data_IF_103514128237
#
_entry.id   IF_103514128237
#
_cell.length_a   1.000
_cell.length_b   1.000
_cell.length_c   1.000
_cell.angle_alpha   90.00
_cell.angle_beta   90.00
_cell.angle_gamma   90.00
#
_symmetry.space_group_name_H-M   'P 1'
#
loop_
_entity.id
_entity.type
_entity.pdbx_description
1 polymer ?
#
# COMPACT_ATOMS: atom_id res chain seq x y z
N UNK A 1 -3.90 -11.76 4.93
CA UNK A 1 -3.81 -10.79 5.18
C UNK A 1 -5.71 -10.71 5.23
N UNK A 2 -6.65 -10.25 6.32
CA UNK A 2 -7.70 -10.00 7.01
C UNK A 2 -7.89 -10.79 7.80
N UNK A 3 -8.99 -9.99 9.11
CA UNK A 3 -8.62 -9.76 10.26
C UNK A 3 -7.93 -8.97 11.07
N UNK A 4 -8.46 -7.54 10.25
CA UNK A 4 -7.76 -6.26 11.28
C UNK A 4 -9.19 -5.01 11.14
N UNK A 5 -10.09 -5.32 10.34
CA UNK A 5 -11.32 -4.50 10.41
C UNK A 5 -12.01 -4.52 11.49
N UNK A 6 -11.98 -5.27 12.51
CA UNK A 6 -12.95 -5.23 13.92
C UNK A 6 -11.61 -4.43 15.15
N UNK A 7 -10.63 -3.74 14.81
CA UNK A 7 -10.06 -2.94 15.88
C UNK A 7 -9.08 -2.16 14.82
N UNK A 8 -9.18 -1.43 14.09
CA UNK A 8 -8.30 -0.13 13.48
C UNK A 8 -9.27 0.69 12.45
N UNK A 9 -9.37 1.70 13.09
CA UNK A 9 -10.18 3.17 12.10
C UNK A 9 -10.01 3.06 10.53
N UNK A 10 -8.56 2.78 10.21
CA UNK A 10 -8.94 2.26 8.58
C UNK A 10 -8.02 1.59 8.36
N UNK A 11 -8.10 1.45 7.23
CA UNK A 11 -6.65 0.49 6.64
C UNK A 11 -7.09 0.97 4.88
N UNK A 12 -5.91 1.33 4.00
CA UNK A 12 -5.47 0.35 3.03
C UNK A 12 -5.17 -0.85 2.27
N UNK A 13 -6.16 -1.23 1.28
CA UNK A 13 -5.90 -2.57 0.56
C UNK A 13 -4.80 -2.06 -0.53
N UNK A 14 -3.82 -2.72 -0.89
CA UNK A 14 -2.95 -1.87 -2.12
C UNK A 14 -2.85 -2.33 -3.40
N UNK A 15 -3.78 -4.04 -2.98
CA UNK A 15 -4.06 -4.27 -4.30
C UNK A 15 -5.12 -4.54 -5.33
N UNK A 16 -5.85 -3.65 -4.33
CA UNK A 16 -7.56 -3.54 -4.67
C UNK A 16 -7.89 -1.68 -4.82
N UNK A 17 -7.36 -1.50 -4.61
CA UNK A 17 -7.07 0.58 -4.36
C UNK A 17 -8.36 0.76 -3.55
N UNK A 18 -8.24 0.41 -2.41
CA UNK A 18 -9.85 0.10 -1.42
C UNK A 18 -9.08 0.29 0.42
N UNK A 19 -9.74 1.71 0.53
CA UNK A 19 -10.03 2.25 1.69
C UNK A 19 -10.90 1.93 2.40
N UNK A 20 -11.01 1.20 3.78
CA UNK A 20 -11.82 0.94 4.39
C UNK A 20 -11.77 2.49 5.80
N UNK A 21 -12.91 3.07 5.99
CA UNK A 21 -12.72 3.72 7.20
C UNK A 21 -14.27 3.60 8.16
N UNK A 22 -13.67 3.84 9.40
CA UNK A 22 -14.52 4.06 10.16
C UNK A 22 -14.67 5.47 11.07
N UNK A 23 -15.56 5.89 10.07
CA UNK A 23 -15.96 7.59 10.62
C UNK A 23 -16.72 7.99 9.03
N UNK A 24 -16.81 9.06 8.57
CA UNK A 24 -17.55 10.19 8.02
C UNK A 24 -16.67 10.47 6.94
N UNK A 25 -16.62 10.06 5.45
CA UNK A 25 -16.22 10.80 4.74
C UNK A 25 -17.01 11.62 3.49
N UNK A 26 -16.31 12.63 3.31
CA UNK A 26 -16.97 13.73 2.97
C UNK A 26 -16.22 14.21 1.57
N UNK A 27 -16.62 14.00 0.05
CA UNK A 27 -16.03 14.81 -0.68
C UNK A 27 -15.50 15.89 -0.46
N UNK A 28 -16.30 16.74 0.03
CA UNK A 28 -15.52 18.27 0.38
C UNK A 28 -15.36 17.83 1.93
N UNK A 29 -13.67 17.34 1.59
CA UNK A 29 -12.60 17.42 2.72
C UNK A 29 -12.64 18.05 3.90
N UNK A 30 -13.11 19.66 3.33
CA UNK A 30 -13.26 20.82 4.41
C UNK A 30 -13.89 20.30 5.38
N UNK A 31 -15.09 20.18 5.24
CA UNK A 31 -16.12 19.54 6.00
C UNK A 31 -15.40 18.41 6.89
N UNK A 32 -14.55 17.55 7.06
CA UNK A 32 -14.75 16.37 8.01
C UNK A 32 -13.62 16.68 8.95
N UNK A 33 -14.07 16.35 10.20
CA UNK A 33 -13.88 16.71 11.40
C UNK A 33 -11.94 15.83 11.53
N UNK A 34 -11.60 16.52 12.08
CA UNK A 34 -9.72 16.71 12.46
C UNK A 34 -8.78 15.23 12.06
N UNK A 35 -10.17 14.10 13.32
CA UNK A 35 -9.95 13.19 13.50
C UNK A 35 -10.02 12.44 12.30
N UNK A 36 -11.35 12.56 11.13
CA UNK A 36 -11.70 11.45 10.24
C UNK A 36 -10.81 12.13 9.12
N UNK A 37 -10.22 13.37 8.77
CA UNK A 37 -9.31 13.69 7.76
C UNK A 37 -7.76 13.62 7.95
N UNK A 38 -7.31 13.02 9.38
CA UNK A 38 -6.31 12.66 9.63
C UNK A 38 -6.00 11.21 9.31
N UNK A 39 -7.38 10.09 9.62
CA UNK A 39 -7.36 9.24 8.86
C UNK A 39 -7.24 8.84 7.40
N UNK A 40 -8.19 9.59 7.27
CA UNK A 40 -8.24 9.85 5.23
C UNK A 40 -6.87 10.11 4.46
N UNK A 41 -6.62 10.91 5.18
CA UNK A 41 -4.63 11.45 4.67
C UNK A 41 -3.99 10.90 4.95
N UNK A 42 -3.94 9.67 6.19
CA UNK A 42 -3.08 8.53 6.19
C UNK A 42 -3.24 7.59 5.19
N UNK A 43 -4.55 7.06 5.09
CA UNK A 43 -4.95 6.05 3.95
C UNK A 43 -4.41 6.54 2.58
N UNK A 44 -4.82 7.49 2.08
CA UNK A 44 -4.78 8.18 1.32
C UNK A 44 -2.90 8.25 0.67
N UNK A 45 -2.53 8.53 1.71
CA UNK A 45 -1.12 8.44 1.75
C UNK A 45 -0.33 6.83 1.16
N UNK A 46 -1.36 6.35 1.66
CA UNK A 46 -0.38 5.20 1.81
C UNK A 46 -1.39 4.16 -0.21
N UNK A 47 -2.49 5.12 -0.45
CA UNK A 47 -2.84 5.22 -1.95
C UNK A 47 -1.54 5.99 -2.51
N UNK A 48 -0.94 7.04 -2.59
CA UNK A 48 0.02 7.33 -3.18
C UNK A 48 1.12 6.81 -3.19
N UNK A 49 1.65 6.10 -2.25
CA UNK A 49 2.76 5.13 -1.82
C UNK A 49 2.68 4.27 -2.63
N UNK A 50 1.65 3.57 -3.00
CA UNK A 50 1.41 2.60 -3.64
C UNK A 50 2.22 2.66 -5.60
N UNK A 51 1.23 4.41 -6.01
CA UNK A 51 1.37 4.33 -7.28
C UNK A 51 2.96 5.26 -7.25
N UNK A 52 2.86 5.94 -6.82
CA UNK A 52 4.29 6.86 -7.42
C UNK A 52 5.53 6.59 -6.87
N UNK A 53 5.56 5.15 -6.46
CA UNK A 53 6.95 4.59 -5.63
C UNK A 53 7.34 3.35 -6.42
N UNK A 54 8.70 3.16 -6.83
CA UNK A 54 8.89 1.52 -7.07
C UNK A 54 8.20 0.33 -6.16
N UNK A 55 8.90 0.44 -5.00
CA UNK A 55 8.74 -0.38 -4.21
C UNK A 55 6.64 -0.57 -4.08
N UNK A 56 6.20 0.44 -3.95
CA UNK A 56 4.60 0.07 -4.08
C UNK A 56 4.41 -0.79 -5.45
N UNK A 57 4.97 0.14 -6.76
CA UNK A 57 4.39 -0.26 -8.23
C UNK A 57 4.86 -2.08 -8.26
N UNK A 58 5.96 -2.33 -7.47
CA UNK A 58 6.89 -3.32 -7.74
C UNK A 58 5.42 -4.59 -6.91
N UNK A 59 5.22 -4.15 -5.38
CA UNK A 59 4.43 -4.83 -4.95
C UNK A 59 2.93 -5.31 -5.38
N UNK A 60 2.43 -4.32 -6.38
CA UNK A 60 0.99 -4.53 -7.15
C UNK A 60 1.59 -5.75 -8.45
N UNK A 61 2.58 -5.39 -9.08
CA UNK A 61 3.02 -6.29 -10.25
C UNK A 61 3.34 -7.74 -9.58
N UNK A 62 4.02 -8.03 -8.53
CA UNK A 62 3.94 -9.20 -7.56
C UNK A 62 2.49 -9.55 -7.40
N UNK A 63 1.62 -9.02 -7.01
CA UNK A 63 0.41 -9.15 -6.25
C UNK A 63 -0.66 -9.97 -7.83
N UNK A 64 -0.41 -9.09 -8.85
CA UNK A 64 -1.07 -9.48 -9.69
C UNK A 64 -0.48 -10.54 -10.88
N UNK A 65 0.59 -11.23 -10.96
CA UNK A 65 1.47 -12.06 -11.24
C UNK A 65 1.30 -13.40 -10.48
N UNK A 66 0.52 -12.94 -8.92
CA UNK A 66 0.32 -14.00 -8.46
C UNK A 66 -1.58 -14.36 -8.59
N UNK A 67 -2.28 -13.20 -8.58
CA UNK A 67 -3.24 -13.39 -9.48
C UNK A 67 -3.62 -14.28 -10.60
N UNK A 68 -2.24 -14.05 -11.28
CA UNK A 68 -2.49 -14.25 -12.48
C UNK A 68 -2.58 -16.29 -12.92
N UNK A 69 -1.68 -16.35 -12.03
CA UNK A 69 -0.98 -18.27 -11.41
C UNK A 69 -2.24 -18.65 -10.96
N UNK A 70 -2.95 -18.06 -10.22
CA UNK A 70 -4.85 -18.13 -9.36
C UNK A 70 -5.42 -18.45 -10.47
N UNK A 71 -5.59 -17.68 -11.09
CA UNK A 71 -6.62 -17.78 -12.30
C UNK A 71 -6.05 -19.30 -13.20
N UNK A 72 -5.38 -19.45 -13.39
CA UNK A 72 -4.52 -20.29 -14.44
C UNK A 72 -4.40 -21.31 -13.86
N UNK A 73 -4.01 -21.40 -12.33
CA UNK A 73 -4.83 -22.91 -11.52
C UNK A 73 -5.93 -22.93 -11.74
N UNK A 74 -7.09 -22.42 -11.78
CA UNK A 74 -8.60 -22.84 -11.72
C UNK A 74 -8.77 -23.32 -12.85
N UNK A 75 -8.28 -22.45 -14.31
CA UNK A 75 -8.64 -23.38 -15.55
C UNK A 75 -8.48 -24.14 -15.70
N UNK A 76 -7.86 -24.95 -15.01
CA UNK A 76 -6.77 -26.61 -15.54
C UNK A 76 -7.40 -27.32 -14.22
N UNK A 77 -8.13 -26.82 -13.15
CA UNK A 77 -8.65 -27.56 -11.85
C UNK A 77 -9.83 -27.98 -12.38
N UNK A 78 -10.58 -29.60 -11.93
CA UNK A 78 -12.20 -29.58 -11.94
C UNK A 78 -12.66 -29.48 -10.71
N UNK A 79 -11.65 -29.47 -9.12
CA UNK A 79 -12.46 -29.20 -8.33
C UNK A 79 -11.02 -28.33 -7.21
N UNK A 80 -11.65 -27.22 -6.30
CA UNK A 80 -10.96 -26.84 -5.93
C UNK A 80 -10.81 -26.74 -4.02
N UNK A 81 -10.02 -27.11 -3.20
CA UNK A 81 -10.15 -27.16 -1.94
C UNK A 81 -10.15 -25.43 -0.86
N UNK A 82 -10.86 -25.08 0.03
CA UNK A 82 -10.89 -23.87 0.32
C UNK A 82 -10.82 -24.09 2.02
N UNK A 83 -9.63 -23.63 2.24
CA UNK A 83 -8.59 -22.44 2.15
C UNK A 83 -8.02 -23.34 1.08
N UNK A 84 -7.74 -22.31 0.23
CA UNK A 84 -6.69 -22.31 -0.93
C UNK A 84 -4.98 -22.74 -0.83
N UNK A 85 -4.82 -23.62 -0.55
CA UNK A 85 -3.74 -24.23 -0.68
C UNK A 85 -2.45 -23.43 -1.87
N UNK A 86 -1.39 -23.01 -1.38
CA UNK A 86 -0.16 -21.75 -2.44
C UNK A 86 0.60 -22.84 -3.05
N UNK A 87 0.38 -24.30 -2.93
CA UNK A 87 1.44 -25.16 -3.66
C UNK A 87 1.51 -25.30 -5.13
N UNK A 88 0.43 -24.50 -5.78
CA UNK A 88 0.27 -24.35 -7.19
C UNK A 88 1.60 -22.63 -7.61
N UNK A 89 1.89 -22.02 -6.88
CA UNK A 89 2.49 -20.98 -7.43
C UNK A 89 4.78 -21.52 -8.08
N UNK A 90 4.12 -21.27 -8.73
CA UNK A 90 5.89 -20.68 -9.29
C UNK A 90 6.95 -20.89 -8.09
N UNK A 91 7.94 -21.46 -8.33
CA UNK A 91 9.15 -21.47 -7.55
C UNK A 91 9.76 -19.67 -7.06
N UNK A 92 9.91 -19.30 -8.55
CA UNK A 92 10.04 -17.67 -8.91
C UNK A 92 9.13 -16.85 -7.91
N UNK A 93 7.94 -17.12 -7.98
CA UNK A 93 6.59 -16.07 -7.15
C UNK A 93 7.09 -16.51 -5.45
N UNK A 94 7.17 -18.12 -4.99
CA UNK A 94 7.38 -18.25 -3.89
C UNK A 94 8.66 -17.47 -3.51
N UNK A 95 9.87 -17.60 -4.09
CA UNK A 95 10.95 -16.84 -3.83
C UNK A 95 10.64 -15.20 -3.99
N UNK A 96 10.13 -14.75 -4.42
CA UNK A 96 9.78 -13.55 -4.79
C UNK A 96 9.05 -12.89 -3.20
N UNK A 97 8.09 -13.63 -3.30
CA UNK A 97 7.25 -13.48 -1.95
C UNK A 97 8.27 -13.23 -0.84
N UNK A 98 8.99 -14.23 -0.43
CA UNK A 98 10.20 -14.45 0.47
C UNK A 98 11.07 -13.29 0.95
N UNK A 99 11.36 -12.33 -0.66
CA UNK A 99 12.20 -11.44 -0.59
C UNK A 99 11.65 -10.11 -0.26
N UNK A 100 10.44 -10.02 -0.86
CA UNK A 100 9.42 -8.62 -0.26
C UNK A 100 9.05 -8.79 1.13
N UNK A 101 8.46 -10.37 1.45
CA UNK A 101 8.63 -9.67 3.28
C UNK A 101 10.13 -9.81 4.00
N UNK A 102 10.98 -10.64 3.51
CA UNK A 102 12.21 -10.01 4.15
C UNK A 102 12.63 -8.39 4.40
N UNK A 103 12.74 -7.90 3.19
CA UNK A 103 12.22 -6.20 3.21
C UNK A 103 11.46 -5.44 3.63
N UNK A 104 10.35 -5.91 3.54
CA UNK A 104 9.63 -5.38 4.15
C UNK A 104 9.24 -5.15 6.04
N UNK A 105 10.16 -5.65 6.86
CA UNK A 105 10.85 -5.93 7.97
C UNK A 105 9.65 -6.55 9.12
N UNK A 106 9.88 -6.37 10.27
CA UNK A 106 8.66 -6.73 11.15
C UNK A 106 7.34 -6.28 10.90
N UNK A 107 6.50 -7.26 10.70
CA UNK A 107 4.75 -6.90 10.68
C UNK A 107 4.15 -7.00 12.51
N UNK A 108 4.46 -5.81 12.88
CA UNK A 108 3.38 -5.77 14.09
C UNK A 108 3.47 -4.41 15.03
N UNK A 109 2.06 -4.08 15.18
CA UNK A 109 1.59 -3.09 15.55
C UNK A 109 1.46 -2.86 16.91
N UNK A 110 2.25 -2.37 17.80
CA UNK A 110 2.25 -2.17 19.15
C UNK A 110 3.41 -1.28 19.99
N UNK A 111 2.94 -0.82 21.59
CA UNK A 111 3.46 0.24 21.94
C UNK A 111 4.76 -0.76 22.42
N UNK A 112 5.90 -0.57 22.16
CA UNK A 112 7.35 -1.15 22.90
C UNK A 112 7.49 0.12 24.07
N UNK A 113 7.55 -0.25 25.51
CA UNK A 113 8.06 0.64 26.65
C UNK A 113 9.66 -0.33 26.34
N UNK A 114 11.02 1.34 26.13
CA UNK A 114 11.85 1.12 26.21
C UNK A 114 12.87 2.07 27.31
N UNK A 115 13.81 1.97 28.04
CA UNK A 115 14.82 3.15 28.26
C UNK A 115 15.63 3.26 27.77
N UNK A 116 16.29 2.51 26.99
CA UNK A 116 17.58 2.65 25.66
C UNK A 116 17.25 2.29 24.25
N UNK A 117 17.86 2.05 23.26
CA UNK A 117 17.76 1.93 22.09
C UNK A 117 18.83 1.77 21.13
N UNK A 118 19.41 0.73 20.38
CA UNK A 118 20.54 0.93 19.54
C UNK A 118 19.71 0.47 17.73
N UNK A 119 20.67 0.67 16.84
CA UNK A 119 20.39 0.93 15.64
C UNK A 119 21.68 0.47 14.51
N UNK A 120 21.29 -0.84 14.36
CA UNK A 120 22.49 -1.61 13.69
C UNK A 120 22.08 -1.88 12.39
N UNK A 121 23.10 -2.16 11.65
CA UNK A 121 22.89 -2.72 10.13
C UNK A 121 23.46 -4.22 10.19
N UNK A 122 22.79 -5.02 9.86
CA UNK A 122 23.03 -6.67 10.36
C UNK A 122 22.91 -7.39 9.04
N UNK A 123 23.92 -8.26 8.77
CA UNK A 123 23.32 -9.16 7.41
C UNK A 123 22.83 -10.86 8.16
N UNK A 124 21.55 -10.85 6.91
CA UNK A 124 20.78 -12.01 7.55
C UNK A 124 20.73 -12.52 6.35
N UNK A 125 20.79 -14.07 6.57
CA UNK A 125 20.45 -14.54 4.93
C UNK A 125 19.05 -15.25 4.44
N UNK A 126 19.15 -14.90 3.24
CA UNK A 126 17.91 -15.00 2.66
C UNK A 126 18.57 -16.08 1.33
N UNK A 127 17.67 -16.99 1.11
CA UNK A 127 17.70 -17.94 0.15
C UNK A 127 18.98 -18.31 -0.59
N UNK A 128 20.03 -18.11 0.86
CA UNK A 128 21.45 -18.97 0.11
C UNK A 128 22.47 -17.54 0.60
N UNK A 129 21.71 -16.22 0.06
CA UNK A 129 22.52 -15.29 -0.19
C UNK A 129 22.53 -14.08 1.17
N UNK A 130 23.66 -13.72 1.51
CA UNK A 130 23.62 -12.65 2.69
C UNK A 130 23.11 -11.26 2.43
N UNK A 131 22.18 -10.54 2.95
CA UNK A 131 21.66 -9.36 2.75
C UNK A 131 21.83 -8.71 4.03
N UNK A 132 22.05 -7.16 4.26
CA UNK A 132 21.93 -5.71 4.97
C UNK A 132 20.52 -5.21 5.18
N UNK A 133 20.19 -5.87 6.52
CA UNK A 133 18.87 -4.80 6.89
C UNK A 133 19.06 -3.95 8.17
N UNK A 134 18.67 -3.39 8.29
CA UNK A 134 18.32 -2.46 9.84
C UNK A 134 17.98 -2.97 10.67
N UNK A 135 18.24 -3.18 11.69
CA UNK A 135 17.45 -3.31 13.04
C UNK A 135 17.73 -2.65 14.51
N UNK A 136 16.35 -2.49 14.93
CA UNK A 136 16.53 -1.64 16.04
C UNK A 136 16.62 -2.72 17.28
N UNK A 137 17.16 -2.34 17.87
CA UNK A 137 16.81 -3.32 19.27
C UNK A 137 16.80 -2.09 20.50
N UNK A 138 15.84 -2.76 21.66
CA UNK A 138 15.06 -2.02 22.27
C UNK A 138 15.48 -2.83 23.79
N UNK A 139 15.82 -1.74 24.88
CA UNK A 139 16.94 -2.45 25.81
C UNK A 139 15.75 -1.86 27.19
N UNK A 140 15.74 -2.63 28.17
CA UNK A 140 14.65 -2.86 29.08
C UNK A 140 14.88 -3.46 30.12
N UNK A 141 15.10 -2.66 31.68
CA UNK A 141 15.43 -3.73 32.99
C UNK A 141 14.82 -5.32 32.55
N UNK A 142 14.06 -5.20 32.09
CA UNK A 142 14.03 -7.19 32.55
C UNK A 142 14.55 -8.01 31.21
N UNK A 143 15.65 -7.57 30.75
CA UNK A 143 16.64 -8.46 30.13
C UNK A 143 16.11 -9.21 28.84
N UNK A 144 14.66 -9.35 28.70
CA UNK A 144 14.42 -9.65 27.20
C UNK A 144 14.25 -8.57 26.06
N UNK A 145 15.62 -8.46 25.43
CA UNK A 145 15.75 -7.28 24.78
C UNK A 145 14.73 -7.73 23.59
N UNK A 146 13.75 -7.06 22.90
CA UNK A 146 13.22 -6.88 21.63
C UNK A 146 13.60 -6.26 20.56
N UNK A 147 14.19 -6.80 19.41
CA UNK A 147 14.04 -6.41 18.02
C UNK A 147 13.65 -6.63 17.30
N UNK A 148 13.18 -5.00 16.39
CA UNK A 148 12.79 -5.37 14.73
C UNK A 148 13.40 -5.14 13.83
N UNK A 149 13.04 -5.60 12.92
CA UNK A 149 13.48 -5.21 11.06
C UNK A 149 13.11 -3.96 11.32
N UNK A 150 13.84 -2.56 10.57
CA UNK A 150 13.04 -1.47 10.07
C UNK A 150 12.86 -2.09 8.60
N UNK A 151 11.65 -1.61 7.97
CA UNK A 151 12.00 -2.49 6.50
C UNK A 151 10.91 -1.46 6.10
N UNK A 152 10.22 -1.83 4.20
CA UNK A 152 9.30 -1.14 4.14
C UNK A 152 7.75 -0.85 4.64
N UNK A 153 7.25 -1.54 5.59
CA UNK A 153 6.27 -1.46 6.49
C UNK A 153 6.59 -0.03 7.19
N UNK A 154 8.00 -0.51 7.96
CA UNK A 154 8.40 0.72 9.04
C UNK A 154 8.47 2.14 7.97
N UNK A 155 9.16 2.51 7.17
CA UNK A 155 9.18 3.36 5.62
C UNK A 155 7.74 3.83 5.74
N UNK A 156 7.25 3.47 5.30
CA UNK A 156 5.25 3.85 4.92
C UNK A 156 4.72 4.43 5.67
N UNK A 157 4.23 3.45 6.74
CA UNK A 157 3.70 3.93 8.47
C UNK A 157 4.09 5.26 8.94
N UNK A 158 4.98 5.45 9.04
CA UNK A 158 6.41 6.35 9.68
C UNK A 158 5.98 7.75 8.64
N UNK A 159 5.93 7.57 7.33
CA UNK A 159 5.71 8.53 6.11
C UNK A 159 4.46 9.05 6.44
N UNK A 160 2.93 8.11 6.66
CA UNK A 160 1.97 8.03 6.73
C UNK A 160 1.06 8.76 7.88
N UNK A 161 1.99 8.26 8.75
CA UNK A 161 1.76 9.10 10.62
C UNK A 161 2.40 10.90 10.12
N UNK A 162 3.38 10.76 9.50
CA UNK A 162 3.96 12.27 9.56
C UNK A 162 3.06 13.13 9.11
N UNK A 163 2.42 12.33 7.74
CA UNK A 163 1.23 13.62 7.02
C UNK A 163 -0.40 13.55 7.47
N UNK A 164 -0.30 12.07 8.58
CA UNK A 164 -1.97 12.66 9.50
C UNK A 164 -1.43 13.55 10.61
N UNK A 165 -0.46 13.83 10.96
CA UNK A 165 -0.27 14.58 12.21
C UNK A 165 -0.58 16.03 11.63
N UNK A 166 -0.31 16.36 10.68
CA UNK A 166 -0.50 17.60 9.69
C UNK A 166 -1.96 17.99 9.93
N UNK A 167 -2.89 17.28 9.98
CA UNK A 167 -4.43 17.18 10.15
C UNK A 167 -5.22 16.81 11.18
N UNK A 168 -4.50 15.69 12.18
CA UNK A 168 -5.11 15.35 13.62
C UNK A 168 -3.58 15.59 14.21
N UNK A 169 -3.35 16.70 15.24
CA UNK A 169 -2.42 16.55 15.42
C UNK A 169 -2.12 15.94 17.27
N UNK A 170 -3.86 15.23 17.21
CA UNK A 170 -4.09 14.72 18.52
C UNK A 170 -4.12 12.82 18.09
N UNK A 171 -3.88 12.91 17.02
CA UNK A 171 -4.16 11.07 16.77
C UNK A 171 -3.11 10.33 17.35
N UNK A 172 -3.56 9.41 17.96
CA UNK A 172 -2.77 8.59 18.36
C UNK A 172 -2.59 7.15 17.70
N UNK A 173 -1.77 6.69 18.10
CA UNK A 173 -1.00 5.44 17.04
C UNK A 173 0.14 4.82 18.05
N UNK A 174 0.28 3.63 17.74
CA UNK A 174 1.44 2.25 18.59
C UNK A 174 2.86 2.45 18.41
N UNK A 175 3.72 2.83 18.91
CA UNK A 175 4.91 3.35 18.41
C UNK A 175 6.11 2.80 17.54
N UNK A 176 5.35 1.23 17.20
CA UNK A 176 5.40 0.41 16.19
C UNK A 176 4.60 0.12 15.06
N UNK A 177 5.05 0.66 14.06
CA UNK A 177 6.11 1.18 13.37
C UNK A 177 5.91 2.32 13.19
N UNK A 178 4.56 3.28 13.61
CA UNK A 178 4.94 4.72 13.28
C UNK A 178 5.75 5.66 13.45
N UNK A 179 6.47 5.39 14.74
CA UNK A 179 7.79 6.58 15.28
C UNK A 179 8.96 5.92 14.58
N UNK A 180 9.09 4.67 14.37
CA UNK A 180 10.38 3.87 14.08
C UNK A 180 11.33 4.84 13.18
N UNK A 181 11.10 5.36 12.28
CA UNK A 181 11.63 6.95 11.47
C UNK A 181 12.62 7.78 12.35
N UNK A 182 12.05 8.11 13.64
CA UNK A 182 11.97 9.13 14.64
C UNK A 182 13.66 8.24 15.08
N UNK A 183 13.28 7.43 15.66
CA UNK A 183 14.39 6.28 16.41
C UNK A 183 15.84 6.32 15.22
N UNK A 184 15.63 5.85 14.32
CA UNK A 184 16.42 6.14 13.66
C UNK A 184 17.04 7.59 13.46
N UNK A 185 16.77 8.14 13.14
CA UNK A 185 16.95 9.68 13.20
C UNK A 185 17.59 10.22 13.87
N UNK A 186 17.04 10.39 15.27
CA UNK A 186 17.23 10.30 16.26
C UNK A 186 18.39 9.75 16.77
N UNK A 187 19.07 8.73 16.42
CA UNK A 187 20.84 7.75 16.78
C UNK A 187 21.23 8.46 15.35
N UNK A 188 20.93 8.57 14.07
CA UNK A 188 22.02 8.83 13.59
C UNK A 188 22.40 9.89 12.90
N UNK A 189 21.48 11.15 13.06
CA UNK A 189 21.52 12.47 12.64
C UNK A 189 20.59 13.58 13.52
N UNK A 190 20.85 13.68 14.84
CA UNK A 190 19.73 13.98 15.87
C UNK A 190 19.58 15.28 14.99
N UNK A 191 20.51 16.02 14.26
CA UNK A 191 20.12 17.29 13.52
C UNK A 191 19.03 17.80 12.90
N UNK A 192 18.52 16.49 12.08
CA UNK A 192 17.79 16.26 11.18
C UNK A 192 15.91 16.18 11.56
N UNK A 193 15.84 16.10 13.21
CA UNK A 193 14.77 15.60 14.16
C UNK A 193 13.52 16.85 14.12
N UNK A 194 13.97 17.98 13.49
CA UNK A 194 13.22 19.10 13.33
C UNK A 194 13.26 19.56 12.12
N UNK A 195 13.98 18.89 11.49
CA UNK A 195 13.64 19.05 9.58
C UNK A 195 12.48 17.81 9.19
N UNK A 196 11.59 18.13 9.41
CA UNK A 196 10.13 17.39 9.02
C UNK A 196 10.23 17.10 7.65
N UNK A 197 10.44 17.93 6.73
CA UNK A 197 10.15 17.90 5.07
C UNK A 197 11.32 16.94 4.85
N UNK A 198 12.88 17.35 5.19
CA UNK A 198 13.73 16.23 5.00
C UNK A 198 13.68 15.05 5.21
N UNK A 199 13.19 14.69 6.10
CA UNK A 199 12.99 13.61 6.48
C UNK A 199 12.00 12.78 6.16
N UNK A 200 10.73 13.58 5.63
CA UNK A 200 9.34 13.09 4.70
C UNK A 200 10.33 12.71 3.45
N UNK A 201 10.83 13.47 2.72
CA UNK A 201 11.81 13.34 1.38
C UNK A 201 12.35 11.93 1.83
N UNK A 202 13.25 11.90 2.50
CA UNK A 202 14.24 10.51 3.10
C UNK A 202 13.77 9.35 2.91
N UNK A 203 12.29 9.18 3.56
CA UNK A 203 11.56 8.18 3.71
C UNK A 203 10.44 7.58 2.46
N UNK A 204 10.29 8.83 1.74
CA UNK A 204 9.68 8.90 0.04
C UNK A 204 10.61 8.12 -0.95
N UNK A 205 12.06 8.60 -0.54
CA UNK A 205 13.08 8.49 -1.59
C UNK A 205 13.59 7.18 -1.54
N UNK A 206 13.70 7.04 0.06
CA UNK A 206 13.79 5.03 0.13
C UNK A 206 12.75 3.90 -0.35
N UNK A 207 11.77 4.06 -0.44
CA UNK A 207 10.42 3.48 -1.53
C UNK A 207 10.93 3.42 -3.15
N UNK A 208 12.05 3.90 -3.44
CA UNK A 208 12.46 3.36 -4.73
C UNK A 208 13.83 2.52 -4.66
N UNK A 209 13.94 1.74 -3.89
CA UNK A 209 15.01 0.60 -3.43
C UNK A 209 13.65 -0.49 -3.24
N UNK A 210 14.95 -1.89 -3.76
CA UNK A 210 14.43 -3.07 -3.27
C UNK A 210 13.88 -3.50 -1.75
N UNK A 211 15.24 -2.54 -0.76
CA UNK A 211 15.42 -2.43 0.80
C UNK A 211 15.23 -0.99 1.19
N UNK A 212 14.13 -0.88 1.53
CA UNK A 212 13.91 0.70 2.10
C UNK A 212 14.12 1.30 3.09
N UNK A 213 14.37 0.10 4.22
CA UNK A 213 14.86 0.61 5.31
C UNK A 213 16.38 0.73 5.17
N UNK A 214 16.66 -0.22 4.78
CA UNK A 214 18.03 0.40 4.67
C UNK A 214 18.69 1.30 3.59
N UNK A 215 18.05 1.59 2.51
CA UNK A 215 18.17 2.85 2.12
C UNK A 215 17.88 4.34 2.82
N UNK A 216 16.73 4.08 3.75
CA UNK A 216 16.67 4.64 4.55
C UNK A 216 17.95 5.54 5.55
N UNK A 217 18.15 4.33 6.18
CA UNK A 217 19.34 4.52 6.99
C UNK A 217 20.79 5.17 5.99
N UNK A 218 20.64 5.17 5.14
CA UNK A 218 21.77 5.23 4.48
C UNK A 218 21.97 6.97 3.88
N UNK A 219 20.45 7.21 3.48
CA UNK A 219 20.11 8.37 3.07
C UNK A 219 20.28 9.22 4.48
N UNK A 220 19.94 9.13 5.77
CA UNK A 220 20.33 9.80 7.37
C UNK A 220 21.39 9.64 7.58
N UNK A 221 22.66 8.68 7.11
CA UNK A 221 23.79 8.62 7.04
C UNK A 221 24.29 9.77 6.40
N UNK A 222 24.00 10.12 4.90
CA UNK A 222 24.61 10.85 4.29
C UNK A 222 24.08 12.42 4.06
N UNK A 223 23.20 12.66 4.88
CA UNK A 223 22.36 13.51 5.27
C UNK A 223 23.04 14.50 6.41
N UNK A 224 24.53 13.74 6.49
CA UNK A 224 25.39 14.84 7.27
C UNK A 224 25.87 15.56 6.55
N UNK A 225 26.69 15.56 5.41
CA UNK A 225 26.90 16.11 4.45
C UNK A 225 26.11 17.45 3.71
N UNK A 226 24.83 16.72 3.82
CA UNK A 226 23.81 17.71 2.92
C UNK A 226 23.03 18.15 3.84
N UNK A 227 23.29 18.64 4.62
CA UNK A 227 22.34 19.21 5.76
C UNK A 227 21.92 20.63 5.24
N UNK A 228 22.38 21.13 4.63
CA UNK A 228 22.38 22.82 4.16
C UNK A 228 21.60 22.64 2.95
N UNK A 229 21.12 21.57 2.31
CA UNK A 229 20.24 21.29 1.08
C UNK A 229 18.67 21.53 1.66
N UNK A 230 17.78 22.28 0.91
CA UNK A 230 16.57 21.81 1.37
C UNK A 230 15.96 20.50 0.67
N UNK A 231 14.95 20.28 1.18
CA UNK A 231 13.88 19.06 0.98
C UNK A 231 13.71 18.75 -0.49
N UNK A 232 13.79 20.02 -0.97
CA UNK A 232 13.39 20.30 -2.43
C UNK A 232 14.48 19.44 -3.61
N UNK A 233 16.13 20.62 -3.23
CA UNK A 233 16.92 19.93 -3.64
C UNK A 233 17.12 18.52 -3.47
N UNK A 234 17.46 17.62 -2.19
CA UNK A 234 17.42 16.21 -1.73
C UNK A 234 16.52 15.88 -2.54
N UNK A 235 15.75 15.67 -3.22
CA UNK A 235 14.93 15.21 -3.92
C UNK A 235 15.23 15.11 -5.23
N UNK A 236 15.37 16.50 -6.12
CA UNK A 236 15.86 17.02 -7.24
C UNK A 236 17.36 15.99 -7.24
N UNK A 237 18.11 16.40 -6.85
CA UNK A 237 19.16 15.77 -6.66
C UNK A 237 19.47 14.34 -6.71
N UNK A 238 18.07 13.64 -6.39
CA UNK A 238 18.22 12.19 -5.80
C UNK A 238 18.17 11.65 -7.41
N UNK A 239 17.08 12.16 -7.54
CA UNK A 239 16.49 11.72 -9.60
C UNK A 239 17.35 11.91 -10.55
N UNK A 240 18.08 13.08 -10.43
CA UNK A 240 19.24 13.55 -11.40
C UNK A 240 20.42 12.56 -11.03
N UNK A 241 20.86 12.36 -9.75
CA UNK A 241 22.06 11.41 -9.62
C UNK A 241 22.32 9.36 -9.86
N UNK A 242 20.68 9.48 -9.09
CA UNK A 242 20.36 7.81 -9.02
C UNK A 242 20.06 6.91 -10.55
N UNK A 243 21.05 6.01 -10.93
CA UNK A 243 20.44 5.06 -11.66
C UNK A 243 20.34 3.54 -11.37
N UNK A 244 19.44 2.92 -11.84
CA UNK A 244 19.76 1.42 -11.79
C UNK A 244 20.29 0.67 -12.78
N UNK A 245 21.39 -0.32 -12.41
CA UNK A 245 21.76 -1.19 -13.81
C UNK A 245 20.46 -2.49 -14.43
N UNK A 246 19.92 -2.13 -15.32
CA UNK A 246 19.11 -2.62 -15.66
C UNK A 246 19.41 -3.64 -16.52
N UNK A 247 18.66 -4.42 -17.25
CA UNK A 247 18.11 -6.34 -17.45
C UNK A 247 20.11 -6.66 -18.80
N UNK A 248 20.36 -5.78 -19.47
CA UNK A 248 21.63 -5.22 -20.06
C UNK A 248 22.76 -5.04 -19.66
N UNK A 249 22.92 -4.58 -17.93
CA UNK A 249 23.74 -4.25 -17.57
C UNK A 249 24.12 -3.10 -17.79
N UNK A 250 23.78 -2.11 -18.66
CA UNK A 250 23.05 -0.46 -18.52
C UNK A 250 22.54 -0.18 -17.69
N UNK A 251 23.68 1.19 -17.22
CA UNK A 251 22.69 2.32 -16.30
C UNK A 251 21.58 3.07 -16.65
N UNK A 252 20.37 2.37 -15.84
CA UNK A 252 19.24 3.09 -16.88
C UNK A 252 19.11 4.42 -15.50
N UNK A 253 18.96 5.81 -15.89
CA UNK A 253 18.22 6.62 -15.06
C UNK A 253 17.10 6.91 -13.91
N UNK A 254 16.88 6.64 -13.08
CA UNK A 254 16.16 6.17 -12.23
C UNK A 254 14.66 6.60 -12.67
N UNK A 255 14.35 7.60 -12.95
CA UNK A 255 13.02 7.98 -13.74
C UNK A 255 12.35 7.55 -14.87
N UNK A 256 13.39 7.05 -15.70
CA UNK A 256 13.82 5.83 -17.06
C UNK A 256 12.66 4.81 -16.30
N UNK A 257 13.33 4.13 -15.28
CA UNK A 257 13.02 2.99 -14.74
C UNK A 257 12.07 3.12 -14.24
N UNK A 258 11.45 4.10 -13.29
CA UNK A 258 10.16 3.91 -12.93
C UNK A 258 9.10 3.98 -13.71
N UNK A 259 9.36 4.92 -15.46
CA UNK A 259 8.52 4.65 -16.11
C UNK A 259 8.00 3.13 -16.66
N UNK A 260 9.01 2.47 -17.22
CA UNK A 260 9.34 1.10 -17.20
C UNK A 260 8.07 0.53 -16.37
N UNK A 261 8.75 0.43 -14.91
CA UNK A 261 7.78 -0.32 -14.03
C UNK A 261 6.06 0.14 -14.33
N UNK A 262 5.95 1.52 -13.97
CA UNK A 262 4.54 2.17 -14.18
C UNK A 262 3.83 1.44 -15.59
N UNK A 263 4.39 1.57 -16.19
CA UNK A 263 3.81 0.73 -17.55
C UNK A 263 3.40 -0.78 -17.63
N UNK A 264 4.68 -1.54 -16.60
CA UNK A 264 4.30 -3.29 -16.68
C UNK A 264 3.32 -3.00 -15.88
N UNK A 265 3.25 -2.46 -14.66
CA UNK A 265 1.64 -2.74 -13.89
C UNK A 265 0.63 -2.05 -14.42
N UNK A 266 0.46 -0.90 -15.29
CA UNK A 266 -0.70 -0.78 -16.31
C UNK A 266 -1.07 -1.57 -17.23
N UNK A 267 -0.27 -2.59 -17.85
CA UNK A 267 -0.64 -3.73 -18.49
C UNK A 267 -1.25 -4.73 -17.69
N UNK A 268 -1.09 -5.37 -16.39
CA UNK A 268 -1.38 -5.59 -15.35
C UNK A 268 -2.57 -5.77 -15.27
N UNK A 269 -2.72 -4.27 -14.76
CA UNK A 269 -4.07 -4.21 -14.51
C UNK A 269 -5.58 -3.94 -16.03
N UNK A 270 -4.83 -3.69 -16.81
CA UNK A 270 -5.80 -3.77 -17.86
C UNK A 270 -5.79 -5.23 -18.19
N UNK A 271 -5.01 -6.14 -18.06
CA UNK A 271 -4.86 -8.01 -18.42
C UNK A 271 -6.23 -8.48 -17.48
N UNK A 272 -6.39 -7.72 -15.85
CA UNK A 272 -6.89 -8.68 -14.69
C UNK A 272 -8.45 -8.00 -14.89
N UNK A 273 -8.64 -6.48 -15.47
CA UNK A 273 -9.64 -5.95 -15.51
C UNK A 273 -10.64 -6.83 -16.43
N UNK A 274 -11.82 -6.70 -15.91
CA UNK A 274 -13.10 -7.73 -16.70
C UNK A 274 -13.67 -5.97 -17.96
N UNK A 275 -13.25 -5.18 -17.83
CA UNK A 275 -13.83 -3.64 -18.33
C UNK A 275 -12.61 -2.92 -18.70
N UNK A 276 -12.89 -1.93 -19.66
CA UNK A 276 -11.67 -1.00 -19.72
C UNK A 276 -11.14 0.21 -18.51
N UNK A 277 -9.48 0.37 -18.67
CA UNK A 277 -9.32 1.40 -17.33
C UNK A 277 -9.14 2.40 -17.36
N UNK A 278 -9.85 3.08 -18.05
CA UNK A 278 -10.10 4.62 -18.60
C UNK A 278 -9.54 5.26 -17.24
N UNK A 279 -10.04 5.15 -16.23
CA UNK A 279 -9.49 6.07 -14.93
C UNK A 279 -8.27 6.02 -14.32
N UNK A 280 -7.81 4.66 -14.36
CA UNK A 280 -6.35 3.85 -14.07
C UNK A 280 -5.71 4.59 -15.24
N UNK A 281 -6.09 4.85 -16.79
CA UNK A 281 -5.01 5.15 -17.92
C UNK A 281 -4.87 6.45 -17.28
N UNK A 282 -5.49 7.81 -17.10
CA UNK A 282 -5.80 8.87 -16.82
C UNK A 282 -5.14 9.07 -15.40
N UNK A 283 -4.95 8.41 -14.57
CA UNK A 283 -4.33 8.33 -13.14
C UNK A 283 -2.68 7.73 -13.68
N UNK A 284 -2.55 7.10 -14.35
CA UNK A 284 -1.16 7.10 -14.84
C UNK A 284 -0.83 7.68 -16.00
N UNK A 285 -1.02 8.54 -16.51
CA UNK A 285 -0.39 10.00 -17.52
C UNK A 285 -0.24 10.85 -16.54
N UNK A 286 -1.17 10.97 -15.44
CA UNK A 286 -0.96 12.04 -14.72
C UNK A 286 0.30 11.83 -13.76
N UNK A 287 1.04 10.53 -13.34
CA UNK A 287 1.88 9.88 -12.29
C UNK A 287 2.93 10.47 -13.91
N UNK A 288 2.72 9.75 -15.18
CA UNK A 288 4.62 10.19 -16.00
C UNK A 288 4.84 11.21 -16.24
N UNK A 289 3.40 12.53 -15.89
CA UNK A 289 3.74 13.99 -16.27
C UNK A 289 4.76 14.42 -15.15
N UNK A 290 4.19 14.16 -13.80
CA UNK A 290 4.95 14.46 -12.81
C UNK A 290 6.32 13.71 -13.05
N UNK A 291 6.60 13.01 -13.13
CA UNK A 291 8.19 12.42 -13.02
C UNK A 291 8.81 13.00 -14.28
N UNK A 292 8.65 14.00 -15.48
CA UNK A 292 9.20 14.41 -16.58
C UNK A 292 9.74 15.93 -16.20
N UNK A 293 10.70 16.28 -17.09
CA UNK A 293 11.85 17.20 -16.61
C UNK A 293 10.79 18.59 -16.13
N UNK A 294 10.06 18.95 -16.19
CA UNK A 294 8.94 19.76 -15.80
C UNK A 294 7.80 19.97 -14.64
N UNK A 295 7.68 18.38 -14.90
CA UNK A 295 6.91 18.54 -13.62
C UNK A 295 6.59 18.35 -12.30
N UNK A 296 5.88 19.82 -11.76
CA UNK A 296 5.66 19.85 -9.75
C UNK A 296 5.57 18.19 -9.90
N UNK A 297 6.17 17.67 -8.99
CA UNK A 297 6.37 16.65 -8.48
C UNK A 297 5.08 16.35 -7.13
N UNK A 298 4.54 15.28 -6.84
CA UNK A 298 3.46 15.33 -5.52
C UNK A 298 4.42 15.55 -4.31
N UNK A 299 5.30 15.63 -3.98
CA UNK A 299 6.46 15.68 -3.22
C UNK A 299 6.82 17.25 -2.89
N UNK A 300 7.17 18.05 -4.03
CA UNK A 300 6.93 19.00 -4.20
C UNK A 300 5.99 20.27 -3.50
N UNK A 301 4.64 19.45 -3.67
CA UNK A 301 3.25 20.45 -3.09
C UNK A 301 3.44 20.01 -1.60
N UNK A 302 3.53 18.93 -0.97
CA UNK A 302 3.28 18.31 -0.22
C UNK A 302 4.79 19.06 0.80
N UNK A 303 5.54 19.42 0.23
CA UNK A 303 6.73 20.20 1.25
C UNK A 303 6.58 21.85 0.82
N UNK A 304 5.85 22.27 0.21
CA UNK A 304 5.65 23.35 -0.03
C UNK A 304 4.68 23.97 1.16
N UNK A 305 5.20 25.46 1.43
CA UNK A 305 4.91 25.77 3.30
C UNK A 305 3.79 26.74 2.61
N UNK A 306 3.75 27.27 1.84
CA UNK A 306 3.10 28.26 1.41
C UNK A 306 1.37 27.97 1.22
N UNK A 307 0.85 26.34 0.87
CA UNK A 307 -0.24 26.14 0.56
C UNK A 307 -0.53 25.47 1.98
N UNK A 308 -1.76 25.56 2.37
CA UNK A 308 -2.40 24.87 3.14
C UNK A 308 -2.63 23.94 2.97
N UNK A 309 -2.77 22.58 4.44
CA UNK A 309 -2.74 21.52 4.23
C UNK A 309 -4.20 21.06 3.72
N UNK A 310 -5.25 20.99 3.89
CA UNK A 310 -6.31 21.57 2.78
C UNK A 310 -6.19 21.44 1.81
N UNK A 311 -5.95 22.79 0.98
CA UNK A 311 -5.67 22.45 -0.10
C UNK A 311 -4.41 21.83 -0.73
N UNK A 312 -3.28 21.13 -0.18
CA UNK A 312 -2.53 20.00 -0.61
C UNK A 312 -2.93 18.74 -0.87
N UNK A 313 -4.04 18.52 0.07
CA UNK A 313 -4.99 17.07 -0.27
C UNK A 313 -5.84 17.50 -1.07
N UNK A 314 -6.18 18.21 -1.60
CA UNK A 314 -7.30 18.42 -2.66
C UNK A 314 -6.98 18.48 -3.70
N UNK A 315 -5.65 19.76 -4.07
CA UNK A 315 -4.98 19.56 -4.96
C UNK A 315 -4.61 17.85 -5.70
N UNK A 316 -4.23 17.34 -4.43
CA UNK A 316 -3.81 16.06 -4.88
C UNK A 316 -5.11 14.38 -5.16
N UNK A 317 -5.90 15.23 -4.69
CA UNK A 317 -7.43 14.40 -4.76
C UNK A 317 -7.53 14.85 -6.25
N UNK A 318 -7.39 16.07 -6.91
CA UNK A 318 -7.37 16.44 -8.33
C UNK A 318 -7.04 15.93 -9.41
N UNK A 319 -5.59 15.59 -8.64
CA UNK A 319 -4.41 15.07 -9.88
C UNK A 319 -5.02 13.57 -9.90
N UNK A 320 -4.88 13.13 -8.78
CA UNK A 320 -4.85 11.51 -8.79
C UNK A 320 -6.41 10.76 -8.32
N UNK A 321 -7.47 11.53 -8.35
CA UNK A 321 -8.74 10.77 -7.75
C UNK A 321 -8.54 10.51 -6.06
N UNK A 322 -9.53 9.86 -5.50
CA UNK A 322 -9.41 9.19 -4.44
C UNK A 322 -9.76 7.62 -5.00
N UNK A 323 -9.21 6.28 -4.10
CA UNK A 323 -9.32 5.42 -4.18
C UNK A 323 -10.86 4.73 -3.97
N UNK A 324 -11.34 3.81 -3.84
CA UNK A 324 -12.62 2.99 -3.70
C UNK A 324 -12.58 3.63 -1.89
N UNK A 325 -13.34 4.00 -0.97
CA UNK A 325 -13.65 4.37 0.21
C UNK A 325 -14.79 3.36 0.61
N UNK A 326 -14.93 2.66 1.73
CA UNK A 326 -16.02 1.62 2.27
C UNK A 326 -15.54 2.54 3.79
N UNK A 327 -16.66 3.12 3.98
CA UNK A 327 -17.23 3.68 5.01
C UNK A 327 -17.87 2.20 6.38
N UNK A 328 -17.95 2.59 7.44
CA UNK A 328 -18.20 1.80 8.51
C UNK A 328 -19.69 1.62 8.23
N UNK A 329 -20.58 2.58 7.81
CA UNK A 329 -22.06 2.85 7.73
C UNK A 329 -22.04 2.14 6.83
N UNK A 330 -21.68 1.52 5.81
CA UNK A 330 -21.86 1.10 4.47
C UNK A 330 -21.89 1.57 3.40
N UNK A 331 -21.87 3.27 3.36
CA UNK A 331 -21.64 3.63 1.40
C UNK A 331 -20.15 3.61 1.32
N UNK A 332 -20.27 3.62 0.11
CA UNK A 332 -19.27 3.63 -1.13
C UNK A 332 -18.67 5.17 -1.53
N UNK A 333 -17.65 5.28 -1.96
CA UNK A 333 -17.39 6.32 -2.63
C UNK A 333 -15.89 6.33 -3.49
N UNK A 334 -15.86 6.65 -4.97
CA UNK A 334 -14.87 6.49 -5.43
C UNK A 334 -14.79 7.40 -6.59
N UNK A 335 -13.57 7.68 -7.18
CA UNK A 335 -13.30 8.52 -8.04
C UNK A 335 -14.50 9.26 -9.61
N UNK A 336 -14.79 9.99 -9.89
CA UNK A 336 -15.53 10.30 -11.00
C UNK A 336 -17.05 9.82 -10.26
N UNK A 337 -17.74 10.99 -10.91
CA UNK A 337 -19.73 10.99 -10.45
C UNK A 337 -20.03 11.60 -11.48
N UNK A 338 -20.79 11.26 -12.24
CA UNK A 338 -21.76 11.52 -13.14
C UNK A 338 -21.78 10.49 -14.80
N UNK A 339 -20.93 10.89 -15.96
CA UNK A 339 -21.43 10.25 -17.02
C UNK A 339 -20.08 9.05 -17.04
N UNK A 340 -19.19 9.26 -16.28
CA UNK A 340 -18.02 8.26 -16.50
C UNK A 340 -17.83 8.32 -14.86
N UNK A 341 -18.41 7.12 -14.52
CA UNK A 341 -17.97 6.58 -12.89
C UNK A 341 -16.58 5.59 -12.75
N UNK A 342 -15.75 5.73 -11.81
CA UNK A 342 -14.52 4.99 -12.07
C UNK A 342 -14.95 3.69 -11.81
N UNK A 343 -16.37 2.48 -12.24
CA UNK A 343 -16.38 1.46 -12.10
C UNK A 343 -15.28 0.45 -11.76
N UNK A 344 -13.90 0.97 -12.47
CA UNK A 344 -12.71 -0.02 -12.35
C UNK A 344 -12.32 -0.33 -11.05
N UNK A 345 -12.84 0.49 -10.28
CA UNK A 345 -12.29 0.12 -8.73
C UNK A 345 -13.26 -0.51 -7.75
N UNK A 346 -14.58 -0.77 -7.94
CA UNK A 346 -15.65 -1.92 -8.46
C UNK A 346 -15.13 -3.51 -8.92
N UNK A 347 -14.66 -3.38 -9.63
CA UNK A 347 -14.36 -4.38 -10.07
C UNK A 347 -13.02 -4.90 -9.54
N UNK A 348 -12.19 -4.54 -9.48
CA UNK A 348 -11.29 -4.92 -8.26
C UNK A 348 -11.40 -4.87 -6.67
N UNK A 349 -12.68 -4.18 -6.62
CA UNK A 349 -12.83 -4.45 -5.15
C UNK A 349 -13.70 -6.08 -5.63
N UNK A 350 -14.89 -6.31 -6.36
CA UNK A 350 -15.20 -7.57 -6.22
C UNK A 350 -13.79 -8.99 -6.78
N UNK A 351 -13.06 -8.49 -6.78
CA UNK A 351 -12.04 -9.57 -7.24
C UNK A 351 -11.10 -9.61 -5.83
N UNK A 352 -11.41 -8.77 -4.87
CA UNK A 352 -10.74 -8.88 -3.53
C UNK A 352 -11.50 -9.50 -2.86
N UNK A 353 -13.40 -9.55 -2.81
CA UNK A 353 -14.56 -9.98 -2.27
C UNK A 353 -14.05 -11.71 -2.37
N UNK A 354 -13.96 -11.94 -3.99
CA UNK A 354 -13.55 -13.49 -4.29
C UNK A 354 -12.50 -14.43 -3.64
N UNK A 355 -11.09 -13.61 -3.86
CA UNK A 355 -10.17 -13.58 -2.88
C UNK A 355 -10.07 -13.76 -1.63
N UNK A 356 -10.69 -13.15 -1.35
CA UNK A 356 -11.23 -13.06 0.55
C UNK A 356 -11.84 -14.39 0.94
N UNK A 357 -12.99 -14.83 0.07
CA UNK A 357 -13.59 -16.03 0.34
C UNK A 357 -12.54 -17.36 0.21
N UNK A 358 -12.00 -17.33 -0.54
CA UNK A 358 -10.99 -18.45 -1.10
C UNK A 358 -9.86 -18.63 -0.07
N UNK A 359 -9.15 -17.86 0.28
CA UNK A 359 -8.33 -17.71 1.82
C UNK A 359 -9.09 -18.43 3.03
N UNK A 360 -10.16 -17.17 3.25
CA UNK A 360 -10.93 -17.50 4.87
C UNK A 360 -10.91 -19.11 5.22
N UNK A 361 -11.09 -19.25 6.51
CA UNK A 361 -11.07 -20.82 7.28
C UNK A 361 -12.65 -20.97 7.48
N UNK A 362 -12.94 -21.90 7.63
CA UNK A 362 -13.90 -22.95 8.43
C UNK A 362 -14.46 -22.08 9.50
N UNK A 363 -13.32 -21.59 10.34
CA UNK A 363 -13.63 -20.88 11.65
C UNK A 363 -14.15 -19.80 11.47
N UNK A 364 -13.54 -18.92 10.31
CA UNK A 364 -13.60 -17.57 10.32
C UNK A 364 -15.49 -17.13 10.02
N UNK A 365 -16.14 -16.28 10.43
CA UNK A 365 -17.41 -16.16 9.73
C UNK A 365 -17.22 -15.54 7.96
N UNK A 366 -18.37 -16.15 7.36
CA UNK A 366 -18.20 -16.61 5.99
C UNK A 366 -18.79 -15.53 5.21
N UNK A 367 -19.60 -14.78 6.10
CA UNK A 367 -20.37 -13.67 5.70
C UNK A 367 -19.75 -12.86 4.37
N UNK A 368 -20.00 -12.18 3.62
CA UNK A 368 -19.75 -11.55 1.81
C UNK A 368 -19.06 -10.38 2.43
N UNK A 369 -18.07 -9.84 2.40
CA UNK A 369 -17.25 -8.16 3.03
C UNK A 369 -18.03 -7.30 2.27
N UNK A 370 -18.92 -7.37 1.26
CA UNK A 370 -19.62 -6.54 0.37
C UNK A 370 -20.94 -6.27 1.38
N UNK A 371 -21.41 -7.29 2.08
CA UNK A 371 -22.80 -7.67 2.30
C UNK A 371 -23.81 -6.29 3.18
N UNK A 372 -22.82 -5.37 3.97
CA UNK A 372 -22.92 -4.28 4.02
C UNK A 372 -23.26 -3.05 3.26
N UNK A 373 -22.68 -2.75 2.39
CA UNK A 373 -22.91 -2.34 1.25
C UNK A 373 -24.56 -2.59 0.17
N UNK A 374 -24.20 -3.83 -0.07
CA UNK A 374 -25.40 -4.51 -0.71
C UNK A 374 -26.87 -4.53 -0.32
N UNK A 375 -26.80 -4.69 0.87
CA UNK A 375 -28.01 -4.48 1.98
C UNK A 375 -29.10 -3.42 1.80
N UNK A 376 -28.43 -1.65 1.52
CA UNK A 376 -29.33 -0.83 1.11
C UNK A 376 -29.92 -1.11 -0.17
N UNK A 377 -28.85 -1.93 -1.04
CA UNK A 377 -29.92 -2.13 -2.43
C UNK A 377 -30.32 -2.86 -2.56
N UNK A 378 -31.85 -3.18 -1.68
CA UNK A 378 -32.96 -4.01 -2.13
C UNK A 378 -32.96 -4.76 -3.46
N UNK A 379 -32.86 -5.86 -3.17
CA UNK A 379 -32.36 -7.01 -4.22
C UNK A 379 -30.85 -7.34 -4.54
N UNK A 380 -30.48 -7.31 -3.85
CA UNK A 380 -28.64 -7.77 -3.94
C UNK A 380 -28.25 -8.59 -3.25
N UNK A 381 -29.19 -8.82 -2.11
CA UNK A 381 -28.30 -9.65 -0.82
C UNK A 381 -29.61 -10.99 -1.21
N UNK A 382 -28.97 -12.30 -0.59
CA UNK A 382 -30.04 -13.19 -0.47
C UNK A 382 -28.88 -14.01 1.01
N UNK A 383 -30.47 -15.33 0.98
CA UNK A 383 -29.07 -16.19 2.31
C UNK A 383 -27.53 -16.94 1.41
N UNK A 384 -27.59 -16.57 0.49
CA UNK A 384 -26.03 -16.78 0.24
C UNK A 384 -25.15 -16.34 0.52
N UNK A 385 -25.02 -14.71 0.52
CA UNK A 385 -24.38 -14.21 1.22
C UNK A 385 -23.39 -14.76 2.08
N UNK A 386 -24.01 -15.45 3.40
CA UNK A 386 -23.45 -16.07 4.26
C UNK A 386 -22.22 -16.69 4.31
N UNK A 387 -23.18 -18.49 3.98
CA UNK A 387 -21.64 -19.28 4.08
C UNK A 387 -21.71 -20.01 2.02
N UNK A 388 -22.37 -19.58 1.36
CA UNK A 388 -23.06 -20.41 0.34
C UNK A 388 -22.81 -19.45 -1.09
N UNK A 389 -21.61 -18.76 -0.79
CA UNK A 389 -22.00 -17.37 -1.93
C UNK A 389 -21.71 -18.11 -3.33
N UNK A 390 -20.96 -18.89 -3.32
CA UNK A 390 -20.96 -19.64 -4.62
C UNK A 390 -21.67 -20.39 -5.55
N UNK A 391 -23.35 -20.59 -4.66
CA UNK A 391 -24.43 -21.14 -5.22
C UNK A 391 -25.06 -19.96 -5.64
N UNK A 392 -24.81 -18.38 -5.41
CA UNK A 392 -25.53 -17.42 -5.70
C UNK A 392 -26.11 -17.95 -7.28
N UNK A 393 -26.73 -17.64 -7.70
CA UNK A 393 -27.60 -17.32 -8.91
C UNK A 393 -28.02 -15.77 -9.34
N UNK A 394 -28.24 -15.07 -8.76
CA UNK A 394 -28.82 -14.08 -8.85
C UNK A 394 -27.09 -12.99 -9.38
N UNK A 395 -27.10 -12.30 -10.30
CA UNK A 395 -25.89 -11.67 -10.48
C UNK A 395 -25.81 -10.46 -9.48
N UNK A 396 -24.70 -10.49 -8.63
CA UNK A 396 -23.85 -9.67 -7.80
C UNK A 396 -22.29 -9.70 -8.42
N UNK A 397 -21.44 -8.26 -7.63
CA UNK A 397 -19.81 -8.28 -7.70
C UNK A 397 -19.38 -9.54 -7.69
N UNK A 398 -19.88 -10.41 -6.33
CA UNK A 398 -19.02 -11.63 -6.07
C UNK A 398 -19.10 -12.69 -7.61
N UNK A 399 -20.37 -13.07 -7.75
CA UNK A 399 -20.88 -13.77 -8.83
C UNK A 399 -20.13 -13.40 -10.10
N UNK A 400 -20.39 -12.20 -10.90
CA UNK A 400 -19.79 -12.27 -11.64
C UNK A 400 -18.32 -12.22 -12.05
N UNK A 401 -17.36 -12.27 -11.52
CA UNK A 401 -15.95 -12.27 -10.77
C UNK A 401 -15.67 -14.04 -11.11
N UNK A 402 -16.49 -14.46 -9.82
CA UNK A 402 -16.18 -16.03 -9.66
C UNK A 402 -16.79 -16.87 -10.82
N UNK A 403 -17.32 -16.47 -12.20
CA UNK A 403 -18.10 -16.74 -13.12
C UNK A 403 -16.98 -16.79 -14.16
N UNK A 404 -16.52 -15.38 -14.04
CA UNK A 404 -15.21 -15.19 -15.13
C UNK A 404 -13.82 -15.58 -14.81
N UNK A 405 -13.90 -16.41 -13.70
CA UNK A 405 -12.70 -16.87 -13.23
C UNK A 405 -13.00 -18.46 -13.17
N UNK A 406 -14.36 -19.12 -13.80
CA UNK A 406 -14.53 -20.07 -13.88
C UNK A 406 -14.77 -21.35 -12.68
N UNK A 407 -15.27 -20.18 -11.56
CA UNK A 407 -15.33 -21.10 -10.51
C UNK A 407 -16.75 -21.98 -10.39
N UNK A 408 -17.54 -21.49 -11.03
CA UNK A 408 -18.91 -21.92 -10.65
C UNK A 408 -19.07 -23.44 -11.72
N UNK A 409 -18.15 -23.73 -12.53
CA UNK A 409 -17.77 -24.85 -13.21
C UNK A 409 -17.08 -25.84 -12.26
N UNK A 410 -16.44 -25.68 -11.01
CA UNK A 410 -16.08 -26.20 -10.40
C UNK A 410 -16.43 -26.75 -8.90
N UNK A 411 -15.83 -28.15 -8.27
CA UNK A 411 -16.30 -28.77 -7.06
C UNK A 411 -15.85 -27.78 -6.04
N UNK A 412 -16.41 -27.25 -5.69
CA UNK A 412 -15.52 -26.00 -4.21
C UNK A 412 -16.16 -26.96 -2.96
N UNK A 413 -15.08 -27.81 -2.42
CA UNK A 413 -14.87 -28.20 -1.29
C UNK A 413 -14.69 -27.12 0.47
N UNK A 414 -15.03 -26.54 0.73
CA UNK A 414 -15.59 -25.61 1.75
C UNK A 414 -15.70 -25.56 3.05
#
# INVERSE_FOLDING_TARGET
>A
MINQEDTIRGFYNPNFFSVYFDGKFYEDISKMQPLDLGTFAHEYLHFLQNLTTLYGLKHGIFYYQFLFETKDYFSKSSSISIPLKLDFLSERLKKGKQQFDFYDGTKISENVKYENYDVKVVSRNLLGDLHSIVEIEFINNDHKPKSIVFGGICVKESMARMFQLEFDSAAEAFNIPYDTADLIVSKINPCLINERQKIFVYLYLSLFSNNPGLTFYKLILDSKKDFYLSAREIYRNFFKTTSVTGKLKKDVPLKEYFKEVLKEFRLLLDLHSTGKIDHFNKLFENIDCMFSSEGITFLEILINQEIGNIEKLQFLINQFGIPSIRTSDGCLHFSGEGENPAIEFVDFMAQHVVIERLFKSKVDRKVCSMFAICIEENDLVDECCDEQQWKRTVPCPFKVISDSWGLNAKIIDD
#
